data_IF_927489910221
#
_entry.id   IF_927489910221
#
_cell.length_a   1.000
_cell.length_b   1.000
_cell.length_c   1.000
_cell.angle_alpha   90.00
_cell.angle_beta   90.00
_cell.angle_gamma   90.00
#
_symmetry.space_group_name_H-M   'P 1'
#
loop_
_entity.id
_entity.type
_entity.pdbx_description
1 polymer ?
#
# COMPACT_ATOMS: atom_id res chain seq x y z
N UNK A 1 -14.82 3.69 -5.77
CA UNK A 1 -13.97 2.24 -6.00
C UNK A 1 -15.33 1.80 -7.09
N UNK A 2 -14.97 1.52 -8.25
CA UNK A 2 -15.88 0.59 -8.71
C UNK A 2 -15.50 -1.16 -8.48
N UNK A 3 -16.40 -1.34 -8.08
CA UNK A 3 -16.18 -2.96 -8.15
C UNK A 3 -16.13 -3.90 -9.43
N UNK A 4 -15.35 -5.12 -9.20
CA UNK A 4 -15.52 -5.71 -10.44
C UNK A 4 -17.20 -6.75 -10.56
N UNK A 5 -17.58 -6.54 -12.20
CA UNK A 5 -18.78 -6.83 -12.60
C UNK A 5 -19.62 -7.71 -11.88
N UNK A 6 -18.87 -8.68 -11.03
CA UNK A 6 -19.78 -9.62 -10.28
C UNK A 6 -20.09 -9.39 -9.01
N UNK A 7 -20.31 -7.96 -8.47
CA UNK A 7 -20.89 -7.97 -6.95
C UNK A 7 -22.34 -7.36 -7.73
N UNK A 8 -23.19 -8.56 -6.69
CA UNK A 8 -24.74 -8.53 -6.53
C UNK A 8 -25.30 -7.54 -5.55
N UNK A 9 -24.80 -7.33 -4.61
CA UNK A 9 -25.04 -7.15 -3.42
C UNK A 9 -24.10 -6.21 -2.44
N UNK A 10 -24.87 -5.06 -1.71
CA UNK A 10 -23.83 -4.48 -1.03
C UNK A 10 -22.61 -4.48 -0.20
N UNK A 11 -21.49 -4.62 -0.56
CA UNK A 11 -20.43 -4.68 0.38
C UNK A 11 -19.90 -4.18 1.56
N UNK A 12 -20.23 -5.36 2.71
CA UNK A 12 -19.96 -4.83 4.12
C UNK A 12 -18.80 -5.80 5.05
N UNK A 13 -17.59 -4.03 5.75
CA UNK A 13 -16.22 -5.49 6.23
C UNK A 13 -15.70 -3.99 6.36
N UNK A 14 -14.68 -4.24 6.35
CA UNK A 14 -13.47 -2.93 6.10
C UNK A 14 -12.03 -3.84 6.48
N UNK A 15 -10.99 -2.91 7.30
CA UNK A 15 -9.54 -2.95 6.77
C UNK A 15 -9.22 -4.23 7.80
N UNK A 16 -8.71 -5.71 7.48
CA UNK A 16 -8.64 -6.32 8.34
C UNK A 16 -6.92 -6.97 8.37
N UNK A 17 -6.32 -7.17 9.30
CA UNK A 17 -4.77 -7.36 9.68
C UNK A 17 -4.29 -8.50 10.22
N UNK A 18 -4.59 -10.08 9.52
CA UNK A 18 -4.25 -11.37 9.92
C UNK A 18 -2.99 -11.24 10.33
N UNK A 19 -1.93 -10.91 10.04
CA UNK A 19 -0.68 -10.77 9.60
C UNK A 19 -0.51 -10.22 11.46
N UNK A 20 -1.12 -9.88 11.69
CA UNK A 20 -0.39 -8.88 13.43
C UNK A 20 -0.99 -9.91 14.16
N UNK A 21 -1.93 -11.17 14.32
CA UNK A 21 -2.18 -12.34 15.12
C UNK A 21 -1.58 -13.16 14.67
N UNK A 22 -1.55 -14.42 15.54
CA UNK A 22 -1.42 -15.95 15.16
C UNK A 22 -2.90 -16.16 14.54
N UNK A 23 -1.84 -17.57 13.78
CA UNK A 23 -3.28 -18.19 13.05
C UNK A 23 -4.32 -18.57 13.17
N UNK A 24 -4.00 -18.92 14.84
CA UNK A 24 -5.26 -19.87 15.69
C UNK A 24 -7.01 -18.62 15.40
N UNK A 25 -6.42 -17.57 15.77
CA UNK A 25 -7.49 -15.96 15.59
C UNK A 25 -7.70 -16.38 14.94
N UNK A 26 -7.45 -16.65 13.28
CA UNK A 26 -8.18 -16.28 12.06
C UNK A 26 -9.74 -17.17 11.92
N UNK A 27 -9.57 -18.14 13.05
CA UNK A 27 -11.28 -19.03 12.98
C UNK A 27 -12.23 -18.14 13.56
N UNK A 28 -11.88 -17.53 14.29
CA UNK A 28 -12.66 -17.04 15.55
C UNK A 28 -13.26 -15.53 14.82
N UNK A 29 -11.91 -15.00 13.92
CA UNK A 29 -12.39 -14.04 13.32
C UNK A 29 -13.34 -14.06 12.16
N UNK A 30 -13.38 -15.01 11.64
CA UNK A 30 -14.13 -15.37 10.24
C UNK A 30 -15.48 -16.14 10.60
N UNK A 31 -15.43 -16.49 12.27
CA UNK A 31 -16.56 -17.10 12.88
C UNK A 31 -17.32 -15.57 13.41
N UNK A 32 -16.83 -14.56 13.72
CA UNK A 32 -17.31 -13.57 14.26
C UNK A 32 -17.63 -12.43 13.20
N UNK A 33 -16.95 -12.53 11.65
CA UNK A 33 -17.67 -11.83 10.76
C UNK A 33 -18.55 -12.71 9.85
N UNK A 34 -18.80 -14.15 10.27
CA UNK A 34 -20.34 -14.11 9.80
C UNK A 34 -21.50 -14.05 10.11
N UNK A 35 -21.12 -13.87 11.62
CA UNK A 35 -22.60 -13.21 12.37
C UNK A 35 -22.55 -12.08 12.22
N UNK A 36 -21.63 -11.16 11.64
CA UNK A 36 -22.01 -9.43 11.49
C UNK A 36 -22.45 -9.49 9.96
N UNK A 37 -22.70 -10.76 9.48
CA UNK A 37 -22.90 -10.72 7.51
C UNK A 37 -21.46 -9.40 6.92
N UNK A 38 -20.21 -9.55 7.29
CA UNK A 38 -19.23 -9.24 7.00
C UNK A 38 -19.22 -10.13 5.26
N UNK A 39 -19.11 -9.50 4.25
CA UNK A 39 -18.55 -10.10 2.89
C UNK A 39 -17.55 -9.55 1.93
N UNK A 40 -16.53 -8.93 2.81
CA UNK A 40 -15.67 -8.13 1.70
C UNK A 40 -14.31 -7.87 3.42
N UNK A 41 -13.54 -7.61 3.01
CA UNK A 41 -12.46 -7.57 3.51
C UNK A 41 -11.39 -6.62 2.80
N UNK A 42 -10.56 -5.35 3.54
CA UNK A 42 -9.36 -4.66 2.89
C UNK A 42 -8.13 -5.38 3.39
N UNK A 43 -7.16 -6.03 2.45
CA UNK A 43 -5.92 -6.74 3.08
C UNK A 43 -5.14 -6.02 2.58
N UNK A 44 -4.02 -6.10 3.16
CA UNK A 44 -2.61 -5.82 3.17
C UNK A 44 -2.27 -4.19 2.96
N UNK A 45 -3.09 -3.50 3.90
CA UNK A 45 -2.78 -1.96 3.81
C UNK A 45 -1.20 -2.10 4.05
N UNK A 46 -0.51 -2.44 5.44
CA UNK A 46 0.35 -2.07 5.83
C UNK A 46 1.23 -2.92 6.01
N UNK A 47 1.77 -4.16 5.08
CA UNK A 47 2.42 -5.16 4.89
C UNK A 47 3.50 -5.21 4.33
N UNK A 48 4.00 -4.08 3.88
CA UNK A 48 5.38 -3.82 2.82
C UNK A 48 6.55 -4.23 3.70
N UNK A 49 6.81 -4.06 4.66
CA UNK A 49 8.02 -4.28 5.60
C UNK A 49 8.46 -6.11 5.67
N UNK A 50 6.99 -6.46 5.67
CA UNK A 50 6.58 -8.34 5.87
C UNK A 50 7.01 -8.54 4.44
N UNK A 51 6.26 -7.79 3.58
CA UNK A 51 6.58 -8.60 2.23
C UNK A 51 7.91 -8.17 1.26
N UNK A 52 8.29 -7.38 1.56
CA UNK A 52 9.93 -7.12 0.99
C UNK A 52 11.00 -6.95 2.36
N UNK A 53 11.74 -7.78 2.61
CA UNK A 53 12.31 -7.66 4.28
C UNK A 53 13.49 -6.54 3.60
N UNK A 54 13.99 -7.33 2.43
CA UNK A 54 15.55 -6.30 2.06
C UNK A 54 15.09 -6.32 0.62
N UNK A 55 16.41 -5.67 0.06
CA UNK A 55 16.01 -4.43 -1.35
C UNK A 55 15.39 -5.61 -2.30
N UNK A 56 16.04 -6.48 -2.62
CA UNK A 56 15.88 -8.08 -3.33
C UNK A 56 15.39 -8.80 -3.05
N UNK A 57 14.68 -9.17 -1.77
CA UNK A 57 13.81 -9.98 -1.43
C UNK A 57 12.28 -10.05 -1.09
N UNK A 58 11.61 -11.04 -1.68
CA UNK A 58 10.11 -10.76 -0.84
C UNK A 58 9.94 -12.26 -0.57
N UNK A 59 8.78 -12.14 0.38
CA UNK A 59 8.05 -13.25 1.10
C UNK A 59 6.59 -12.92 1.24
N UNK A 60 5.55 -13.67 0.49
CA UNK A 60 4.15 -13.72 0.03
C UNK A 60 3.74 -14.89 0.78
N UNK A 61 4.42 -15.99 1.50
CA UNK A 61 3.85 -17.23 2.04
C UNK A 61 2.97 -16.60 3.17
N UNK A 62 2.82 -16.24 3.51
CA UNK A 62 1.71 -15.64 4.76
C UNK A 62 1.02 -14.87 4.25
N UNK A 63 0.78 -14.01 3.31
CA UNK A 63 -0.17 -13.62 2.59
C UNK A 63 -1.04 -14.56 1.88
N UNK A 64 -0.06 -15.50 1.01
CA UNK A 64 -1.12 -16.69 0.36
C UNK A 64 -1.71 -17.34 1.11
N UNK A 65 -1.19 -17.95 2.93
CA UNK A 65 -2.17 -17.91 3.11
C UNK A 65 -3.28 -17.54 3.55
N UNK A 66 -3.25 -16.24 4.34
CA UNK A 66 -4.34 -15.29 4.40
C UNK A 66 -5.20 -15.57 2.88
N UNK A 67 -4.85 -14.85 1.54
CA UNK A 67 -5.66 -15.23 0.85
C UNK A 67 -6.53 -16.73 -0.07
N UNK A 68 -5.88 -17.44 0.76
CA UNK A 68 -6.76 -18.68 0.71
C UNK A 68 -7.24 -19.14 1.77
N UNK A 69 -7.27 -18.53 2.49
CA UNK A 69 -7.91 -18.90 4.02
C UNK A 69 -9.63 -17.65 3.68
N UNK A 70 -9.32 -16.79 3.45
CA UNK A 70 -10.86 -16.02 3.22
C UNK A 70 -11.15 -16.08 2.06
N UNK A 71 -10.59 -16.81 0.78
CA UNK A 71 -10.87 -16.94 -0.54
C UNK A 71 -11.82 -18.28 0.27
N UNK A 72 -11.63 -19.32 0.89
CA UNK A 72 -12.08 -20.34 1.19
C UNK A 72 -13.08 -20.43 2.41
N UNK A 73 -13.59 -19.01 3.12
CA UNK A 73 -14.39 -18.54 3.42
C UNK A 73 -15.33 -17.58 3.12
N UNK A 74 -15.11 -17.18 1.59
CA UNK A 74 -16.81 -16.87 1.14
C UNK A 74 -15.82 -15.05 0.97
N UNK A 75 -15.03 -14.86 1.31
CA UNK A 75 -15.08 -12.97 1.82
C UNK A 75 -14.65 -12.44 0.20
N UNK A 76 -14.69 -11.89 -0.01
CA UNK A 76 -14.35 -10.62 -1.13
C UNK A 76 -13.01 -9.82 -0.47
N UNK A 77 -12.09 -9.86 -1.50
CA UNK A 77 -11.12 -8.83 -1.32
C UNK A 77 -10.56 -7.38 -1.96
N UNK A 78 -10.49 -6.53 -1.05
CA UNK A 78 -9.85 -5.22 -1.42
C UNK A 78 -8.69 -5.05 -0.79
N UNK A 79 -7.64 -5.65 -2.40
CA UNK A 79 -6.08 -5.97 -2.23
C UNK A 79 -5.42 -4.54 -1.87
N UNK A 80 -4.99 -4.40 -0.81
CA UNK A 80 -4.01 -2.89 -1.20
C UNK A 80 -2.68 -3.55 -1.59
N UNK A 81 -2.24 -2.49 -2.12
CA UNK A 81 -0.77 -2.63 -2.43
C UNK A 81 0.02 -2.37 -1.47
N UNK A 82 -0.18 -2.06 -0.01
CA UNK A 82 1.04 -1.69 0.90
C UNK A 82 1.35 -0.78 0.89
N UNK A 83 1.80 0.31 0.26
CA UNK A 83 2.13 1.26 -0.32
C UNK A 83 2.14 2.75 0.71
N UNK A 84 1.26 2.53 1.74
CA UNK A 84 1.03 3.86 2.01
C UNK A 84 1.67 3.56 3.86
N UNK A 85 3.06 2.92 4.07
CA UNK A 85 4.23 2.76 4.86
C UNK A 85 5.58 1.77 3.87
N UNK A 86 6.55 2.86 3.87
CA UNK A 86 7.25 2.03 3.26
C UNK A 86 8.29 1.53 4.51
N UNK A 87 9.17 0.27 3.83
CA UNK A 87 10.22 -0.27 5.28
C UNK A 87 11.15 0.87 5.82
N UNK A 88 11.73 0.45 7.18
CA UNK A 88 12.73 0.59 7.90
C UNK A 88 14.06 0.87 7.19
N UNK A 89 14.64 -0.29 6.36
CA UNK A 89 15.55 -0.71 5.79
C UNK A 89 15.80 0.54 4.54
N UNK A 90 14.51 0.83 4.04
CA UNK A 90 14.84 1.54 2.65
C UNK A 90 14.60 3.49 3.23
N UNK A 91 13.93 2.86 4.05
CA UNK A 91 14.50 4.90 4.98
C UNK A 91 16.16 4.73 5.54
N UNK A 92 16.71 3.78 5.81
CA UNK A 92 18.24 3.59 6.12
C UNK A 92 18.88 3.84 4.60
N UNK A 93 18.96 3.29 4.22
CA UNK A 93 19.62 2.83 2.42
C UNK A 93 19.27 3.90 1.71
N UNK A 94 17.84 4.18 1.64
CA UNK A 94 17.34 5.58 0.80
C UNK A 94 16.98 6.53 1.23
N UNK A 95 17.66 7.53 1.63
CA UNK A 95 17.03 8.23 2.90
C UNK A 95 16.27 9.82 1.56
N UNK A 96 16.25 9.29 0.68
CA UNK A 96 15.56 9.84 -0.53
C UNK A 96 14.32 9.53 -0.43
N UNK A 97 13.72 8.59 -0.27
CA UNK A 97 12.49 8.37 0.10
C UNK A 97 11.81 9.36 1.34
N UNK A 98 12.50 9.40 2.59
CA UNK A 98 12.10 10.40 3.85
C UNK A 98 11.88 12.07 3.24
N UNK A 99 10.44 12.41 3.61
CA UNK A 99 10.48 13.97 3.68
C UNK A 99 10.71 14.92 4.12
N UNK A 100 11.37 15.86 3.80
CA UNK A 100 11.38 17.20 4.13
C UNK A 100 10.57 18.17 4.60
N UNK A 101 10.22 18.63 6.39
CA UNK A 101 9.68 19.41 6.57
C UNK A 101 9.14 21.02 5.51
N UNK A 102 8.56 21.92 5.71
CA UNK A 102 8.50 22.90 5.63
C UNK A 102 9.51 23.85 6.33
N UNK A 103 9.84 23.24 7.37
CA UNK A 103 11.01 23.92 8.20
C UNK A 103 12.33 23.26 7.68
N UNK A 104 12.43 22.79 6.84
CA UNK A 104 13.96 22.46 6.31
C UNK A 104 14.55 21.37 6.84
N UNK A 105 13.47 20.98 7.79
CA UNK A 105 14.22 19.81 8.79
C UNK A 105 13.98 18.32 8.07
N UNK A 106 15.32 17.43 7.78
CA UNK A 106 14.71 16.14 6.90
C UNK A 106 14.59 15.53 8.33
N UNK A 107 13.70 14.60 7.71
CA UNK A 107 12.99 13.26 8.68
C UNK A 107 13.41 12.32 8.50
N UNK A 108 13.48 11.71 9.71
CA UNK A 108 14.11 9.84 9.92
C UNK A 108 13.15 9.07 9.77
N UNK A 109 13.33 7.77 10.09
CA UNK A 109 11.83 6.83 9.92
C UNK A 109 11.07 6.78 10.83
N UNK A 110 9.68 6.50 10.87
CA UNK A 110 8.76 6.66 11.53
C UNK A 110 7.57 7.27 10.86
N UNK A 111 6.52 6.67 11.43
CA UNK A 111 5.17 7.29 10.78
C UNK A 111 4.75 6.78 9.56
N UNK A 112 3.83 7.19 9.02
CA UNK A 112 3.10 6.30 7.32
C UNK A 112 2.93 7.50 6.77
N UNK A 113 2.03 7.57 5.75
CA UNK A 113 2.03 8.04 4.59
C UNK A 113 2.78 9.46 4.56
N UNK A 114 4.02 8.91 4.39
CA UNK A 114 5.14 10.38 5.02
C UNK A 114 6.67 10.12 3.69
N UNK A 115 6.36 8.93 2.24
CA UNK A 115 7.19 8.78 1.52
C UNK A 115 7.34 10.10 0.73
N UNK A 116 8.22 10.21 0.15
CA UNK A 116 8.21 11.80 -0.73
C UNK A 116 7.80 10.95 -1.93
N UNK A 117 6.76 12.10 -2.27
CA UNK A 117 5.76 11.83 -3.92
C UNK A 117 6.60 11.96 -5.17
N UNK A 118 7.88 12.59 -5.10
CA UNK A 118 9.39 12.60 -6.20
C UNK A 118 10.52 11.69 -5.47
N UNK A 119 10.53 10.77 -5.12
CA UNK A 119 11.95 10.04 -4.54
C UNK A 119 12.00 9.05 -5.41
N UNK A 120 12.80 8.78 -6.71
CA UNK A 120 12.88 7.78 -7.74
C UNK A 120 12.86 6.39 -6.85
N UNK A 121 13.46 6.61 -5.51
CA UNK A 121 13.33 4.97 -4.79
C UNK A 121 12.20 4.74 -4.27
N UNK A 122 11.21 5.49 -3.76
CA UNK A 122 9.95 5.37 -3.60
C UNK A 122 9.14 4.42 -4.84
N UNK A 123 9.27 5.34 -5.54
CA UNK A 123 8.30 4.96 -7.50
C UNK A 123 9.13 3.91 -7.67
N UNK A 124 10.17 3.56 -7.79
CA UNK A 124 10.82 2.23 -7.82
C UNK A 124 10.25 1.30 -7.82
N UNK A 125 10.48 1.04 -5.74
CA UNK A 125 9.89 -0.21 -5.21
C UNK A 125 8.47 0.23 -5.32
N UNK A 126 7.70 1.15 -4.97
CA UNK A 126 6.55 0.81 -4.94
C UNK A 126 5.81 0.53 -6.11
N UNK A 127 6.05 0.96 -7.25
CA UNK A 127 5.80 0.01 -8.61
C UNK A 127 5.70 -1.25 -8.77
N UNK A 128 7.44 -1.62 -8.00
CA UNK A 128 7.63 -3.10 -8.38
C UNK A 128 7.12 -3.92 -7.37
N UNK A 129 6.65 -3.35 -6.12
CA UNK A 129 5.79 -3.96 -5.51
C UNK A 129 4.11 -4.42 -5.63
N UNK A 130 3.51 -2.89 -6.45
CA UNK A 130 2.71 -3.36 -6.99
C UNK A 130 2.46 -4.33 -8.04
N UNK A 131 3.27 -4.26 -8.96
CA UNK A 131 3.43 -5.85 -9.78
C UNK A 131 3.86 -6.65 -9.82
N UNK A 132 4.51 -6.98 -8.64
CA UNK A 132 4.33 -8.12 -7.87
C UNK A 132 3.20 -8.86 -7.49
N UNK A 133 2.34 -8.14 -6.66
CA UNK A 133 1.16 -8.32 -5.95
C UNK A 133 0.30 -9.06 -6.95
N UNK A 134 0.20 -7.63 -8.64
CA UNK A 134 -0.90 -7.85 -9.28
C UNK A 134 -0.63 -8.85 -10.55
N UNK A 135 1.00 -9.38 -10.28
CA UNK A 135 1.44 -10.78 -10.71
C UNK A 135 1.12 -11.75 -10.34
N UNK A 136 0.80 -11.95 -9.01
CA UNK A 136 0.71 -13.05 -8.17
C UNK A 136 -0.86 -13.65 -8.24
N UNK A 137 -1.17 -12.46 -7.88
CA UNK A 137 -3.13 -12.50 -7.33
C UNK A 137 -3.73 -12.23 -8.33
N UNK A 138 -3.19 -12.54 -9.63
CA UNK A 138 -3.97 -12.07 -11.12
C UNK A 138 -5.14 -13.02 -10.60
N UNK A 139 -4.79 -14.50 -10.94
CA UNK A 139 -6.35 -15.48 -11.12
C UNK A 139 -7.02 -15.24 -9.92
N UNK A 140 -6.68 -14.66 -8.47
CA UNK A 140 -8.06 -15.12 -7.22
C UNK A 140 -8.86 -13.98 -7.39
N UNK A 141 -9.95 -14.50 -8.14
CA UNK A 141 -11.28 -14.05 -8.60
C UNK A 141 -12.40 -13.33 -7.39
N UNK A 142 -12.30 -13.73 -5.84
CA UNK A 142 -12.36 -12.75 -5.46
C UNK A 142 -11.75 -11.38 -4.81
N UNK A 143 -10.81 -11.02 -5.95
CA UNK A 143 -10.46 -9.44 -5.38
C UNK A 143 -11.08 -8.92 -6.19
N UNK A 144 -11.81 -7.98 -5.25
CA UNK A 144 -12.81 -7.07 -6.26
C UNK A 144 -12.54 -5.88 -6.38
N UNK A 145 -11.55 -5.58 -5.65
CA UNK A 145 -11.24 -4.03 -5.85
C UNK A 145 -9.78 -3.91 -5.57
N UNK A 146 -8.48 -2.78 -6.19
CA UNK A 146 -7.08 -2.39 -5.84
C UNK A 146 -7.43 -1.52 -4.42
N UNK A 147 -6.76 -1.45 -3.64
CA UNK A 147 -6.81 -0.36 -3.02
C UNK A 147 -5.38 0.37 -2.75
N UNK A 148 -4.97 1.37 -3.59
CA UNK A 148 -3.75 1.88 -3.64
C UNK A 148 -3.31 2.48 -2.50
N UNK A 149 -2.12 2.17 -1.99
CA UNK A 149 -1.42 2.61 -0.64
C UNK A 149 -2.05 2.88 0.35
N UNK A 150 -2.13 3.73 0.72
CA UNK A 150 -3.42 4.41 1.92
C UNK A 150 -3.22 6.39 2.18
N UNK A 151 -4.61 6.59 2.27
CA UNK A 151 -4.72 8.22 2.80
C UNK A 151 -3.46 9.38 2.43
N UNK A 152 -3.13 9.23 0.73
CA UNK A 152 -2.25 10.09 0.77
C UNK A 152 -2.61 11.73 1.04
N UNK A 153 -1.25 12.46 1.27
CA UNK A 153 -1.76 13.73 2.09
C UNK A 153 -0.06 14.02 2.30
N UNK A 154 -0.20 15.46 2.48
CA UNK A 154 0.82 16.10 3.48
C UNK A 154 2.02 16.48 2.42
N UNK A 155 2.94 17.18 2.39
CA UNK A 155 3.44 18.18 1.67
C UNK A 155 5.29 17.73 1.98
N UNK A 156 6.69 17.64 0.93
CA UNK A 156 7.56 17.39 1.35
C UNK A 156 8.41 18.76 0.13
N UNK A 157 9.27 19.21 1.19
CA UNK A 157 9.85 20.32 1.12
C UNK A 157 11.48 19.94 0.27
N UNK A 158 11.85 18.84 0.06
CA UNK A 158 13.15 18.31 -0.33
C UNK A 158 13.62 18.95 -1.85
N UNK A 159 14.97 18.23 -2.00
CA UNK A 159 15.47 18.65 -3.58
C UNK A 159 14.71 18.97 -4.49
N UNK A 160 14.36 16.93 -4.28
CA UNK A 160 13.51 16.37 -5.22
C UNK A 160 12.18 17.19 -5.80
N UNK A 161 11.71 17.15 -4.62
CA UNK A 161 10.21 17.80 -4.54
C UNK A 161 10.33 19.36 -5.40
N UNK A 162 11.45 20.16 -4.89
CA UNK A 162 11.65 21.62 -5.14
C UNK A 162 12.39 21.33 -6.77
N UNK A 163 12.78 20.34 -7.36
CA UNK A 163 13.26 20.50 -9.07
C UNK A 163 11.91 19.71 -9.75
N UNK A 164 11.04 18.96 -9.10
CA UNK A 164 9.57 18.62 -9.79
C UNK A 164 9.01 20.07 -9.91
N UNK A 165 8.67 20.73 -9.03
CA UNK A 165 8.04 21.93 -8.74
C UNK A 165 8.74 22.82 -9.79
N UNK A 166 9.67 23.02 -9.99
CA UNK A 166 10.56 23.97 -11.08
C UNK A 166 10.05 23.41 -12.34
N UNK A 167 10.11 21.94 -12.58
CA UNK A 167 9.62 21.01 -13.99
C UNK A 167 8.26 21.40 -14.06
N UNK A 168 7.18 21.29 -13.10
CA UNK A 168 6.14 21.49 -13.27
C UNK A 168 5.85 23.31 -13.56
N UNK A 169 6.10 23.91 -13.21
CA UNK A 169 5.89 25.44 -13.19
C UNK A 169 6.34 25.75 -15.03
N UNK A 170 7.40 25.21 -15.35
CA UNK A 170 8.11 25.69 -16.35
C UNK A 170 6.83 24.65 -17.85
N UNK A 171 6.32 23.03 -16.95
CA UNK A 171 5.38 22.68 -17.99
C UNK A 171 3.83 23.58 -17.97
N UNK A 172 3.82 24.29 -16.67
CA UNK A 172 2.25 24.95 -16.89
C UNK A 172 2.41 26.52 -17.25
N UNK A 173 3.84 27.38 -16.92
CA UNK A 173 3.20 28.67 -17.47
C UNK A 173 4.99 28.56 -18.66
N UNK A 174 5.21 27.19 -19.16
CA UNK A 174 6.37 28.13 -20.29
C UNK A 174 7.56 28.32 -19.38
N UNK A 175 8.65 29.05 -20.28
CA UNK A 175 9.76 29.59 -20.17
C UNK A 175 9.38 30.72 -19.63
N UNK A 176 10.28 31.21 -18.65
CA UNK A 176 10.08 32.74 -18.03
C UNK A 176 10.53 33.60 -19.11
N UNK A 177 9.81 34.62 -19.75
CA UNK A 177 10.37 35.41 -20.87
C UNK A 177 10.62 36.23 -19.99
N UNK A 178 12.08 36.89 -19.71
CA UNK A 178 12.65 38.02 -19.35
C UNK A 178 11.83 39.32 -20.35
#
# INVERSE_FOLDING_TARGET
MAYGMNIKDILYGGDYNPEQWPQEMWEEDIRLMKKAHINIVTLNTFSWAALQPSEDSYCFEKLDKIMDFVRKNGLKVCMATSTGAHPAWMAKRHPDILRTDMNGIKRKFGGRHNSCPNSPTYRKYAAKLAGKLAKRYKDYENIVAWHVSNEFGGECYCRNCEQAFQRWLKQRFGRWKK
#
